data_IF_268891159414
#
_entry.id   IF_268891159414
#
_cell.length_a   1.000
_cell.length_b   1.000
_cell.length_c   1.000
_cell.angle_alpha   90.00
_cell.angle_beta   90.00
_cell.angle_gamma   90.00
#
_symmetry.space_group_name_H-M   'P 1'
#
loop_
_entity.id
_entity.type
_entity.pdbx_description
1 polymer ?
#
# COMPACT_ATOMS: atom_id res chain seq x y z
N UNK A 1 -16.17 -23.11 -0.16
CA UNK A 1 -15.13 -22.41 0.04
C UNK A 1 -15.10 -21.67 -0.11
N UNK A 2 -14.55 -20.63 0.62
CA UNK A 2 -14.86 -18.83 0.11
C UNK A 2 -13.32 -18.19 -0.65
N UNK A 3 -13.27 -18.42 -1.34
CA UNK A 3 -12.28 -17.93 -2.72
C UNK A 3 -12.83 -16.82 -2.57
N UNK A 4 -12.48 -15.89 -1.95
CA UNK A 4 -12.98 -14.32 -1.95
C UNK A 4 -11.94 -13.93 -2.03
N UNK A 5 -12.01 -13.43 -3.21
CA UNK A 5 -11.12 -12.59 -4.03
C UNK A 5 -10.25 -12.70 -4.82
N UNK A 6 -10.19 -12.74 -5.84
CA UNK A 6 -8.75 -12.97 -7.19
C UNK A 6 -8.18 -11.64 -7.21
N UNK A 7 -6.65 -11.47 -6.25
CA UNK A 7 -6.24 -10.23 -6.58
C UNK A 7 -5.83 -10.58 -8.00
N UNK A 8 -6.12 -9.68 -8.58
CA UNK A 8 -5.33 -9.40 -10.05
C UNK A 8 -4.18 -9.69 -10.04
N UNK A 9 -3.66 -10.00 -11.60
CA UNK A 9 -2.48 -10.39 -11.43
C UNK A 9 -1.76 -8.74 -11.16
N UNK A 10 -2.34 -7.49 -11.32
CA UNK A 10 -2.30 -6.27 -10.91
C UNK A 10 -2.22 -6.01 -9.48
N UNK A 11 -3.06 -6.50 -8.86
CA UNK A 11 -3.03 -6.54 -7.23
C UNK A 11 -1.95 -7.26 -6.78
N UNK A 12 -1.14 -7.92 -7.39
CA UNK A 12 -0.04 -9.23 -6.96
C UNK A 12 1.08 -7.90 -7.19
N UNK A 13 0.98 -7.48 -7.97
CA UNK A 13 2.57 -6.31 -8.37
C UNK A 13 2.54 -5.60 -7.55
N UNK A 14 1.31 -4.55 -7.55
CA UNK A 14 1.54 -3.55 -6.79
C UNK A 14 1.57 -4.07 -5.19
N UNK A 15 0.71 -5.27 -4.86
CA UNK A 15 1.60 -5.41 -3.82
C UNK A 15 2.78 -5.63 -3.14
N UNK A 16 3.85 -5.78 -4.53
CA UNK A 16 5.37 -5.98 -4.33
C UNK A 16 6.07 -4.36 -4.60
N UNK A 17 5.27 -3.91 -4.93
CA UNK A 17 5.98 -2.39 -5.37
C UNK A 17 5.58 -1.34 -4.06
N UNK A 18 4.47 -1.59 -3.42
CA UNK A 18 3.51 -1.33 -1.82
C UNK A 18 5.08 -0.83 -0.96
N UNK A 19 5.73 -1.82 -0.52
CA UNK A 19 7.00 -1.72 -0.04
C UNK A 19 8.56 -0.74 -0.21
N UNK A 20 8.44 -0.85 -1.77
CA UNK A 20 9.08 -0.47 -2.44
C UNK A 20 9.19 1.62 -2.40
N UNK A 21 7.77 1.48 -2.16
CA UNK A 21 7.06 3.07 -2.17
C UNK A 21 7.04 3.58 -1.13
N UNK A 22 7.39 3.01 -0.01
CA UNK A 22 7.01 2.80 1.34
C UNK A 22 8.80 3.81 1.63
N UNK A 23 9.63 2.79 0.89
CA UNK A 23 11.15 2.93 1.34
C UNK A 23 11.91 4.00 0.71
N UNK A 24 11.23 4.36 -0.43
CA UNK A 24 11.99 4.84 -1.56
C UNK A 24 11.16 5.93 -2.30
N UNK A 25 9.68 5.98 -2.11
CA UNK A 25 9.02 6.61 -2.96
C UNK A 25 8.55 6.17 -4.11
N UNK A 26 9.14 4.84 -4.20
CA UNK A 26 8.67 4.34 -5.54
C UNK A 26 9.02 5.27 -6.76
N UNK A 27 10.56 5.25 -6.46
CA UNK A 27 11.46 6.33 -7.35
C UNK A 27 11.89 6.18 -8.72
N UNK A 28 12.08 4.67 -8.80
CA UNK A 28 11.38 3.27 -10.51
C UNK A 28 10.26 3.08 -10.97
N UNK A 29 9.15 3.62 -9.94
CA UNK A 29 7.80 3.37 -10.62
C UNK A 29 6.94 4.21 -11.43
N UNK A 30 6.81 3.81 -12.46
CA UNK A 30 5.53 4.64 -13.39
C UNK A 30 4.50 5.16 -12.35
N UNK A 31 3.66 6.37 -13.13
CA UNK A 31 2.82 6.86 -12.91
C UNK A 31 1.35 5.75 -12.83
N UNK A 32 1.74 5.02 -13.68
CA UNK A 32 -0.10 4.10 -13.63
C UNK A 32 0.50 2.87 -12.49
N UNK A 33 1.46 2.66 -12.10
CA UNK A 33 2.41 1.80 -10.95
C UNK A 33 2.13 2.78 -9.51
N UNK A 34 2.19 4.01 -9.16
CA UNK A 34 2.33 4.79 -8.18
C UNK A 34 0.91 4.90 -8.03
N UNK A 35 0.13 5.27 -9.07
CA UNK A 35 -1.66 5.49 -8.46
C UNK A 35 -2.50 3.88 -8.10
N UNK A 36 -1.82 2.98 -8.97
CA UNK A 36 -1.77 1.72 -8.41
C UNK A 36 -2.02 0.92 -6.73
N UNK A 37 -0.50 1.58 -6.94
CA UNK A 37 -0.10 1.73 -5.65
C UNK A 37 -0.71 2.30 -4.20
N UNK A 38 -0.89 3.45 -4.54
CA UNK A 38 -1.98 4.20 -3.66
C UNK A 38 -3.64 3.70 -3.38
N UNK A 39 -3.92 2.85 -4.42
CA UNK A 39 -5.12 2.48 -4.06
C UNK A 39 -5.01 1.42 -3.33
N UNK A 40 -4.26 0.47 -3.65
CA UNK A 40 -3.96 -0.62 -2.69
C UNK A 40 -3.39 -0.29 -1.38
N UNK A 41 -2.91 0.62 -1.30
CA UNK A 41 -2.51 1.02 0.27
C UNK A 41 -3.70 1.72 1.08
N UNK A 42 -4.58 2.61 -0.14
CA UNK A 42 -5.90 3.29 0.57
C UNK A 42 -7.17 1.66 0.98
N UNK A 43 -6.91 1.21 0.11
CA UNK A 43 -7.88 -0.50 0.71
C UNK A 43 -6.77 -0.83 1.57
N UNK A 44 -5.79 -1.60 1.52
CA UNK A 44 -5.25 -1.78 2.91
C UNK A 44 -5.23 -0.99 4.31
N UNK A 45 -5.69 0.31 4.43
CA UNK A 45 -5.49 1.26 5.57
C UNK A 45 -7.08 1.25 5.85
N UNK A 46 -7.79 1.10 5.15
CA UNK A 46 -9.50 0.89 5.09
C UNK A 46 -9.98 -0.16 5.62
N UNK A 47 -9.46 -1.29 4.80
CA UNK A 47 -9.92 -2.90 4.87
C UNK A 47 -8.87 -3.48 5.46
N UNK A 48 -8.09 -3.38 5.48
CA UNK A 48 -6.94 -4.01 6.55
C UNK A 48 -5.84 -3.88 7.26
N UNK A 49 -6.46 -2.90 8.21
CA UNK A 49 -5.62 -2.04 8.77
C UNK A 49 -4.03 -3.06 9.58
N UNK A 50 -4.60 -4.12 10.20
CA UNK A 50 -3.33 -5.02 10.76
C UNK A 50 -2.10 -5.53 9.45
N UNK A 51 -2.89 -5.97 8.38
CA UNK A 51 -1.69 -5.79 7.59
C UNK A 51 -1.12 -4.96 7.20
N UNK A 52 -1.67 -3.66 6.81
CA UNK A 52 -0.97 -2.01 7.21
C UNK A 52 0.13 -2.25 7.84
N UNK A 53 -0.20 -2.06 9.34
CA UNK A 53 0.61 -2.33 10.27
C UNK A 53 1.76 -3.16 10.50
N UNK A 54 1.55 -3.95 9.70
CA UNK A 54 2.78 -5.37 9.53
C UNK A 54 3.80 -4.71 8.56
N UNK A 55 3.25 -4.11 7.57
CA UNK A 55 3.80 -3.99 6.28
C UNK A 55 4.65 -2.31 6.78
N UNK A 56 4.23 -1.45 7.25
CA UNK A 56 4.97 -0.33 8.04
C UNK A 56 5.40 -0.67 9.06
N UNK A 57 5.60 -1.64 9.72
CA UNK A 57 6.55 -1.62 10.82
C UNK A 57 8.07 -2.54 9.88
N UNK A 58 7.64 -3.91 9.19
CA UNK A 58 8.66 -3.87 8.28
C UNK A 58 9.70 -3.39 7.34
N UNK A 59 8.81 -1.98 6.68
CA UNK A 59 9.36 -1.49 5.19
C UNK A 59 9.84 -0.16 5.68
N UNK A 60 9.11 0.87 6.52
CA UNK A 60 8.61 1.65 7.09
C UNK A 60 8.82 1.78 8.66
N UNK A 61 9.94 1.15 8.77
CA UNK A 61 9.71 1.39 10.74
C UNK A 61 9.86 2.84 11.40
N UNK A 62 10.46 4.13 10.37
CA UNK A 62 10.39 5.13 11.02
C UNK A 62 8.81 5.69 11.07
N UNK A 63 7.87 5.12 9.99
CA UNK A 63 7.02 5.75 10.01
C UNK A 63 6.88 6.67 8.58
N UNK A 64 7.80 7.18 8.33
CA UNK A 64 8.12 8.59 7.51
C UNK A 64 7.02 8.59 6.59
N UNK A 65 7.02 8.03 5.79
CA UNK A 65 6.11 7.72 4.49
C UNK A 65 5.05 6.68 4.17
N UNK A 66 4.87 6.03 5.47
CA UNK A 66 3.67 5.31 6.18
C UNK A 66 2.15 6.40 6.36
N UNK A 67 3.08 7.27 7.52
CA UNK A 67 2.14 8.05 8.28
C UNK A 67 1.37 9.21 7.09
N UNK A 68 2.53 9.51 5.67
CA UNK A 68 2.20 10.67 4.69
C UNK A 68 1.27 9.80 4.09
N UNK A 69 1.20 8.35 3.81
CA UNK A 69 0.50 7.82 3.16
C UNK A 69 -1.22 7.39 3.79
N UNK A 70 -0.80 7.14 5.06
CA UNK A 70 -2.26 6.97 6.31
C UNK A 70 -3.04 8.70 6.19
N UNK A 71 -2.29 9.51 6.55
CA UNK A 71 -2.72 10.93 6.26
C UNK A 71 -3.47 11.12 4.55
N UNK A 72 -3.06 10.96 3.37
CA UNK A 72 -2.99 11.28 2.66
C UNK A 72 -4.41 10.32 2.03
N UNK A 73 -4.24 9.29 2.36
CA UNK A 73 -5.29 8.03 2.05
C UNK A 73 -6.33 7.68 2.66
N UNK A 74 -6.04 7.91 3.95
CA UNK A 74 -7.33 7.88 4.98
C UNK A 74 -8.24 8.53 4.88
N UNK A 75 -9.08 8.28 4.65
CA UNK A 75 -10.47 9.04 4.28
C UNK A 75 -10.90 9.22 5.22
N UNK A 76 -10.61 10.38 5.92
CA UNK A 76 -11.48 11.11 7.22
C UNK A 76 -12.33 11.13 7.20
N UNK A 77 -13.39 10.22 7.02
CA UNK A 77 -15.17 10.54 7.62
C UNK A 77 -14.80 11.54 8.43
#
# INVERSE_FOLDING_TARGET
>A
MMEEGKCTSEGKELKTHVPDALQTECSKCTPKQKEGTKYVIKHLINHKPQHWQRLRAKYDPQGKYADKYEKELKQLS
#
